data_IF_351973057455
#
_entry.id   IF_351973057455
#
_cell.length_a   1.000
_cell.length_b   1.000
_cell.length_c   1.000
_cell.angle_alpha   90.00
_cell.angle_beta   90.00
_cell.angle_gamma   90.00
#
_symmetry.space_group_name_H-M   'P 1'
#
loop_
_entity.id
_entity.type
_entity.pdbx_description
1 polymer ?
#
# COMPACT_ATOMS: atom_id res chain seq x y z
N UNK A 1 26.54 5.17 2.97
CA UNK A 1 26.02 5.13 1.46
C UNK A 1 24.47 5.91 1.06
N UNK A 2 24.34 6.80 1.63
CA UNK A 2 23.09 7.12 1.24
C UNK A 2 22.19 7.01 -0.21
N UNK A 3 22.09 5.44 -0.70
CA UNK A 3 21.06 4.93 -1.97
C UNK A 3 19.94 5.75 -1.84
N UNK A 4 19.53 7.23 -2.35
CA UNK A 4 17.91 7.67 -2.47
C UNK A 4 17.52 7.08 -3.42
N UNK A 5 16.76 6.40 -3.29
CA UNK A 5 15.95 5.36 -4.35
C UNK A 5 15.13 6.36 -4.44
N UNK A 6 15.02 7.17 -6.14
CA UNK A 6 13.88 7.65 -6.74
C UNK A 6 12.90 6.80 -6.31
N UNK A 7 12.02 6.77 -5.71
CA UNK A 7 10.85 6.95 -5.38
C UNK A 7 10.58 7.69 -6.48
N UNK A 8 9.73 7.10 -7.23
CA UNK A 8 8.87 7.95 -8.80
C UNK A 8 7.99 8.70 -7.96
N UNK A 9 8.32 9.66 -8.22
CA UNK A 9 7.68 10.93 -7.48
C UNK A 9 6.55 11.55 -7.63
N UNK A 10 5.52 10.62 -6.42
CA UNK A 10 4.25 11.05 -6.01
C UNK A 10 3.87 12.47 -6.72
N UNK A 11 3.05 12.77 -7.53
CA UNK A 11 3.31 13.87 -7.95
C UNK A 11 2.33 15.02 -6.50
N UNK A 12 2.68 16.44 -6.39
CA UNK A 12 2.69 17.51 -5.07
C UNK A 12 1.55 17.19 -4.72
N UNK A 13 0.35 17.19 -5.85
CA UNK A 13 -0.68 16.69 -4.80
C UNK A 13 -1.08 15.27 -4.00
N UNK A 14 -0.33 15.13 -3.55
CA UNK A 14 -0.50 14.02 -2.38
C UNK A 14 -0.90 14.61 -1.13
N UNK A 15 -1.25 15.68 -0.65
CA UNK A 15 -1.61 16.47 0.45
C UNK A 15 -3.07 15.57 1.08
N UNK A 16 -2.38 14.05 2.13
CA UNK A 16 -2.70 14.07 3.37
C UNK A 16 -2.74 12.42 3.94
N UNK A 17 -1.87 11.81 3.33
CA UNK A 17 -1.69 10.51 3.51
C UNK A 17 -0.91 9.44 3.09
N UNK A 18 0.37 10.28 3.49
CA UNK A 18 1.92 9.40 3.31
C UNK A 18 1.87 8.63 4.98
N UNK A 19 2.70 7.62 4.58
CA UNK A 19 3.36 6.58 6.52
C UNK A 19 4.73 6.27 5.44
N UNK A 20 5.67 5.89 6.56
CA UNK A 20 6.84 5.35 6.64
C UNK A 20 6.59 3.67 6.82
N UNK A 21 7.00 2.75 5.99
CA UNK A 21 7.18 1.39 6.62
C UNK A 21 8.49 1.49 6.35
N UNK A 22 8.81 0.87 7.89
CA UNK A 22 10.02 0.85 8.31
C UNK A 22 10.89 -0.48 8.10
N UNK A 23 11.06 -1.36 6.80
CA UNK A 23 11.41 -2.41 6.21
C UNK A 23 12.96 -3.12 6.67
N UNK A 24 13.17 -4.27 7.40
CA UNK A 24 13.95 -4.92 7.22
C UNK A 24 14.14 -6.02 5.96
N UNK A 25 15.30 -6.13 5.55
CA UNK A 25 15.83 -6.68 4.07
C UNK A 25 16.12 -7.98 4.75
N UNK A 26 15.18 -8.94 4.14
CA UNK A 26 15.56 -10.51 4.07
C UNK A 26 16.74 -11.09 4.40
N UNK A 27 17.49 -10.41 3.34
CA UNK A 27 18.62 -10.75 2.57
C UNK A 27 19.99 -10.06 3.49
N UNK A 28 19.66 -9.09 3.39
CA UNK A 28 20.80 -7.98 4.12
C UNK A 28 20.96 -7.41 5.57
N UNK A 29 19.64 -7.93 6.21
CA UNK A 29 19.14 -7.53 7.76
C UNK A 29 19.05 -6.09 7.65
N UNK A 30 19.20 -5.81 6.58
CA UNK A 30 19.86 -3.57 7.04
C UNK A 30 18.04 -3.09 7.07
N UNK A 31 17.45 -2.32 7.82
CA UNK A 31 16.62 -1.38 7.77
C UNK A 31 16.95 -0.72 6.76
N UNK A 32 15.94 -0.25 6.08
CA UNK A 32 15.25 0.78 4.96
C UNK A 32 13.64 1.60 5.66
N UNK A 33 13.83 2.91 4.95
CA UNK A 33 12.19 3.23 4.48
C UNK A 33 11.79 3.21 3.41
N UNK A 34 10.51 2.90 3.27
CA UNK A 34 9.58 2.52 2.25
C UNK A 34 8.45 4.04 2.44
N UNK A 35 8.24 5.08 1.85
CA UNK A 35 7.19 6.26 1.49
C UNK A 35 5.92 5.56 0.87
N UNK A 36 4.74 5.52 1.34
CA UNK A 36 3.70 4.70 0.79
C UNK A 36 2.62 5.54 1.15
N UNK A 37 1.80 5.94 0.43
CA UNK A 37 0.15 6.21 0.71
C UNK A 37 -0.45 5.18 0.97
N UNK A 38 -1.55 5.85 1.74
CA UNK A 38 -2.70 4.91 2.50
C UNK A 38 -3.32 5.16 3.13
N UNK A 39 -4.60 4.71 2.94
CA UNK A 39 -6.21 4.60 3.08
C UNK A 39 -6.65 4.48 4.22
N UNK A 40 -6.94 4.35 5.25
CA UNK A 40 -7.67 4.07 6.75
C UNK A 40 -8.93 3.39 6.21
N UNK A 41 -9.03 2.51 6.82
CA UNK A 41 -10.35 1.39 6.84
C UNK A 41 -10.61 0.60 7.90
N UNK A 42 -11.81 0.70 8.69
CA UNK A 42 -12.00 -0.03 9.92
C UNK A 42 -11.03 0.03 11.16
N UNK A 43 -10.33 0.57 10.81
CA UNK A 43 -9.39 0.64 11.94
C UNK A 43 -7.76 0.24 11.52
N UNK A 44 -7.93 -0.37 10.48
CA UNK A 44 -6.82 -0.55 9.35
C UNK A 44 -6.22 0.18 8.79
N UNK A 45 -4.93 0.43 8.33
CA UNK A 45 -4.27 0.74 7.71
C UNK A 45 -3.91 -0.15 5.97
N UNK A 46 -4.30 0.38 5.18
CA UNK A 46 -4.50 -0.36 3.32
C UNK A 46 -3.06 0.91 2.40
N UNK A 47 -2.48 -0.24 1.89
CA UNK A 47 -1.50 -0.05 1.07
C UNK A 47 -1.48 -0.50 -0.26
N UNK A 48 -1.98 -0.23 -1.44
CA UNK A 48 -2.02 -0.56 -2.50
C UNK A 48 -1.34 -0.50 -3.12
N UNK A 49 0.17 -1.38 -3.74
CA UNK A 49 1.06 -1.47 -4.55
C UNK A 49 1.34 -2.68 -5.16
N UNK A 50 2.26 -2.29 -6.96
CA UNK A 50 2.30 -3.89 -7.23
C UNK A 50 3.49 -4.32 -6.44
N UNK A 51 3.72 -5.92 -6.53
CA UNK A 51 4.53 -6.41 -5.99
C UNK A 51 6.24 -6.28 -6.57
N UNK A 52 6.59 -5.30 -5.42
CA UNK A 52 7.93 -5.10 -5.45
C UNK A 52 8.87 -5.66 -4.39
N UNK A 53 10.33 -6.01 -4.69
CA UNK A 53 11.32 -6.71 -3.87
C UNK A 53 11.23 -5.88 -2.04
N UNK A 54 10.39 -5.05 -2.03
CA UNK A 54 10.58 -4.55 -0.63
C UNK A 54 9.65 -5.24 -0.13
N UNK A 55 8.53 -5.17 -0.83
CA UNK A 55 6.85 -6.20 -0.17
C UNK A 55 7.36 -7.53 0.12
N UNK A 56 8.04 -8.30 -0.43
CA UNK A 56 8.13 -9.79 0.11
C UNK A 56 9.58 -9.57 1.35
N UNK A 57 9.68 -8.91 1.89
CA UNK A 57 10.05 -8.64 3.26
C UNK A 57 9.07 -8.33 4.32
N UNK A 58 7.70 -8.39 4.20
CA UNK A 58 6.38 -8.11 4.80
C UNK A 58 6.10 -9.48 5.04
N UNK A 59 5.82 -9.96 5.93
CA UNK A 59 5.60 -11.44 6.67
C UNK A 59 4.57 -11.53 7.74
N UNK A 60 3.27 -12.35 7.57
CA UNK A 60 2.16 -12.16 8.62
C UNK A 60 2.72 -12.58 9.88
N UNK A 61 2.60 -12.33 11.16
CA UNK A 61 3.25 -12.50 12.48
C UNK A 61 4.69 -11.83 13.33
N UNK A 62 5.44 -11.25 11.77
CA UNK A 62 6.60 -10.74 12.16
C UNK A 62 5.90 -8.85 11.86
N UNK A 63 5.66 -8.44 12.99
CA UNK A 63 5.41 -7.12 12.82
C UNK A 63 6.45 -5.70 12.37
N UNK A 64 6.04 -5.06 12.05
CA UNK A 64 6.91 -3.67 11.49
C UNK A 64 6.92 -2.58 12.06
N UNK A 65 7.54 -1.24 11.74
CA UNK A 65 7.47 -0.74 12.53
C UNK A 65 6.50 0.49 11.24
N UNK A 66 5.96 1.45 11.88
CA UNK A 66 5.22 2.02 11.02
C UNK A 66 5.46 3.81 11.19
N UNK A 67 5.89 4.68 10.99
CA UNK A 67 5.27 6.31 11.21
C UNK A 67 4.35 7.15 10.34
N UNK A 68 3.77 8.01 10.68
CA UNK A 68 2.96 8.81 10.41
C UNK A 68 3.09 9.83 10.50
N UNK A 69 4.52 10.55 10.50
CA UNK A 69 4.73 11.78 10.01
C UNK A 69 5.48 12.15 12.17
N UNK A 70 5.28 11.21 12.54
CA UNK A 70 5.66 11.28 14.15
C UNK A 70 6.44 10.30 14.64
N UNK A 71 6.70 9.99 15.43
CA UNK A 71 6.84 8.66 16.39
C UNK A 71 6.90 7.29 15.16
N UNK A 72 7.37 6.24 15.20
CA UNK A 72 7.30 4.81 15.12
C UNK A 72 6.34 4.13 16.04
N UNK A 73 5.91 3.62 15.36
CA UNK A 73 4.52 2.51 16.20
C UNK A 73 4.87 1.40 15.30
N UNK A 74 4.76 0.10 15.83
CA UNK A 74 4.42 -1.68 16.00
C UNK A 74 3.47 -1.33 15.19
N UNK A 75 3.27 -2.31 14.24
CA UNK A 75 1.97 -2.66 13.35
C UNK A 75 2.14 -3.94 13.19
N UNK A 76 1.14 -5.11 13.15
CA UNK A 76 1.11 -6.39 12.69
C UNK A 76 0.89 -5.45 10.90
N UNK A 77 1.53 -6.31 10.11
CA UNK A 77 1.60 -6.57 8.54
C UNK A 77 1.16 -7.49 7.91
N UNK A 78 0.35 -7.86 6.96
CA UNK A 78 0.27 -9.12 5.80
C UNK A 78 -0.04 -8.47 4.43
N UNK A 79 0.50 -9.22 3.91
CA UNK A 79 0.52 -8.93 2.27
C UNK A 79 -0.72 -9.68 1.68
N UNK A 80 -1.73 -9.09 1.23
CA UNK A 80 -2.87 -9.98 0.63
C UNK A 80 -2.71 -10.04 -1.05
N UNK A 81 -3.09 -11.27 -1.19
CA UNK A 81 -2.40 -11.12 -2.81
C UNK A 81 -3.64 -12.29 -3.65
N UNK A 82 -4.27 -12.61 -2.71
CA UNK A 82 -6.15 -13.56 -3.48
C UNK A 82 -6.50 -12.77 -4.35
N UNK A 83 -7.33 -12.76 -5.44
CA UNK A 83 -7.88 -11.94 -6.03
C UNK A 83 -9.13 -11.29 -5.08
N UNK A 84 -10.14 -12.24 -4.38
CA UNK A 84 -10.87 -11.57 -3.93
C UNK A 84 -10.46 -10.31 -2.74
N UNK A 85 -9.67 -10.60 -1.66
CA UNK A 85 -9.43 -9.27 -1.08
C UNK A 85 -8.72 -8.15 -1.68
N UNK A 86 -7.92 -8.44 -2.53
CA UNK A 86 -7.05 -7.40 -3.62
C UNK A 86 -8.01 -6.12 -4.24
N UNK A 87 -9.52 -7.36 -4.91
CA UNK A 87 -10.39 -6.36 -5.15
C UNK A 87 -11.47 -6.00 -4.18
N UNK A 88 -11.76 -6.21 -3.47
CA UNK A 88 -12.68 -5.25 -2.60
C UNK A 88 -11.93 -4.21 -1.97
N UNK A 89 -10.71 -4.74 -1.44
CA UNK A 89 -10.08 -3.18 -0.96
C UNK A 89 -9.16 -2.68 -1.77
N UNK A 90 -8.89 -2.86 -3.12
CA UNK A 90 -8.63 -1.49 -4.22
C UNK A 90 -10.05 -1.23 -4.15
N UNK A 91 -11.17 -1.39 -3.98
CA UNK A 91 -12.47 -0.73 -4.43
C UNK A 91 -12.66 0.33 -3.33
N UNK A 92 -11.88 -0.11 -1.89
CA UNK A 92 -12.13 1.01 -0.75
C UNK A 92 -10.79 2.29 -0.92
N UNK A 93 -9.95 1.91 -1.49
CA UNK A 93 -8.67 2.42 -1.76
C UNK A 93 -8.69 3.74 -2.95
N UNK A 94 -9.59 3.08 -4.04
CA UNK A 94 -9.71 4.11 -5.02
C UNK A 94 -10.88 5.35 -4.96
N UNK A 95 -11.87 4.05 -3.81
CA UNK A 95 -12.74 5.27 -3.41
C UNK A 95 -12.09 6.46 -2.54
N UNK A 96 -11.05 6.25 -1.52
CA UNK A 96 -10.38 7.31 -0.83
C UNK A 96 -9.75 8.09 -1.72
N UNK A 97 -8.41 7.44 -2.57
CA UNK A 97 -7.33 7.75 -3.15
C UNK A 97 -7.68 7.82 -4.84
N UNK A 98 -8.33 8.92 -5.27
CA UNK A 98 -8.50 8.92 -7.03
C UNK A 98 -7.32 9.18 -7.56
N UNK A 99 -6.03 9.22 -6.95
CA UNK A 99 -4.85 9.20 -7.59
C UNK A 99 -4.14 7.89 -8.04
N UNK A 100 -4.37 7.08 -7.11
CA UNK A 100 -3.84 5.26 -7.00
C UNK A 100 -5.11 4.76 -7.87
N UNK A 101 -6.20 5.09 -7.93
CA UNK A 101 -7.39 4.87 -8.77
C UNK A 101 -6.64 4.71 -10.57
N UNK A 102 -6.32 6.15 -10.58
CA UNK A 102 -5.64 6.51 -12.16
C UNK A 102 -4.65 6.04 -12.26
N UNK A 103 -3.80 5.44 -11.03
CA UNK A 103 -2.32 4.98 -11.63
C UNK A 103 -2.42 3.47 -11.90
N UNK A 104 -3.19 3.27 -11.11
CA UNK A 104 -3.72 1.19 -11.98
C UNK A 104 -4.93 1.16 -12.45
N UNK A 105 -5.14 2.19 -13.05
CA UNK A 105 -6.14 2.08 -14.20
C UNK A 105 -7.91 1.64 -13.88
N UNK A 106 -7.72 2.24 -12.83
CA UNK A 106 -9.21 1.87 -12.27
C UNK A 106 -10.01 3.47 -12.24
N UNK A 107 -11.25 2.85 -13.22
CA UNK A 107 -12.04 4.04 -13.49
C UNK A 107 -13.18 3.94 -12.75
N UNK A 108 -14.43 4.32 -13.00
CA UNK A 108 -15.59 4.17 -12.03
C UNK A 108 -16.93 3.55 -13.01
N UNK A 109 -18.01 3.06 -12.08
CA UNK A 109 -19.05 2.67 -12.87
C UNK A 109 -20.40 3.89 -13.00
N UNK A 110 -21.36 3.61 -13.49
CA UNK A 110 -22.66 4.85 -13.82
C UNK A 110 -22.86 5.28 -12.38
N UNK A 111 -22.60 4.77 -11.43
CA UNK A 111 -23.01 5.18 -9.67
C UNK A 111 -21.76 5.63 -9.59
N UNK A 112 -20.60 5.80 -9.83
CA UNK A 112 -19.74 6.54 -9.63
C UNK A 112 -18.65 5.99 -8.22
N UNK A 113 -19.02 4.37 -8.30
CA UNK A 113 -18.22 3.62 -7.36
C UNK A 113 -16.56 2.86 -8.36
N UNK A 114 -16.50 2.57 -7.63
CA UNK A 114 -14.63 2.16 -8.56
C UNK A 114 -15.22 0.98 -9.39
N UNK A 115 -14.46 0.88 -10.26
CA UNK A 115 -14.53 -0.63 -11.44
C UNK A 115 -14.32 -1.80 -10.51
N UNK A 116 -15.17 -2.79 -10.58
CA UNK A 116 -14.80 -4.21 -9.79
C UNK A 116 -13.68 -4.60 -11.14
N UNK A 117 -14.14 -4.68 -12.45
CA UNK A 117 -13.63 -5.67 -13.40
C UNK A 117 -12.01 -4.44 -13.55
N UNK A 118 -12.27 -3.66 -12.88
CA UNK A 118 -10.78 -2.88 -13.55
C UNK A 118 -9.73 -3.39 -12.27
N UNK A 119 -10.48 -3.16 -10.69
CA UNK A 119 -9.78 -3.86 -9.62
C UNK A 119 -9.26 -5.24 -10.37
N UNK A 120 -9.93 -6.29 -10.96
CA UNK A 120 -9.51 -7.17 -10.99
C UNK A 120 -8.40 -7.20 -11.79
N UNK A 121 -8.36 -6.79 -13.22
CA UNK A 121 -7.59 -6.53 -14.24
C UNK A 121 -6.34 -5.87 -13.08
N UNK A 122 -6.16 -4.94 -12.10
CA UNK A 122 -5.41 -4.76 -11.53
C UNK A 122 -3.98 -5.57 -10.83
N UNK A 123 -5.31 -6.40 -10.63
CA UNK A 123 -4.63 -7.22 -9.23
C UNK A 123 -3.97 -8.85 -10.36
N UNK A 124 -4.20 -9.02 -11.47
CA UNK A 124 -4.19 -10.18 -12.39
C UNK A 124 -2.76 -9.62 -13.00
N UNK A 125 -2.36 -7.93 -13.10
CA UNK A 125 -1.30 -6.95 -12.94
C UNK A 125 -0.17 -7.26 -12.09
N UNK A 126 -0.14 -7.41 -10.86
CA UNK A 126 -0.04 -7.87 -9.66
C UNK A 126 -0.10 -7.08 -8.51
N UNK A 127 -1.03 -6.21 -8.78
CA UNK A 127 -1.25 -5.31 -7.48
C UNK A 127 -1.84 -6.65 -6.17
N UNK A 128 -1.39 -5.81 -4.90
CA UNK A 128 -1.25 -6.56 -4.09
C UNK A 128 -2.04 -5.05 -2.56
N UNK A 129 -2.35 -5.92 -1.99
CA UNK A 129 -3.20 -5.01 -0.85
C UNK A 129 -1.68 -5.56 0.44
N UNK A 130 -0.90 -4.21 1.08
CA UNK A 130 -1.10 -4.41 2.54
C UNK A 130 -1.80 -4.10 3.53
N UNK A 131 -2.11 -4.10 4.43
CA UNK A 131 -2.62 -4.82 5.20
C UNK A 131 -1.49 -4.18 6.79
N UNK A 132 -2.28 -3.13 7.58
CA UNK A 132 -1.57 -3.38 8.89
C UNK A 132 -2.16 -2.68 9.90
N UNK A 133 -2.15 -3.09 10.76
CA UNK A 133 -2.60 -3.08 12.18
C UNK A 133 -1.87 -2.50 13.38
N UNK A 134 -2.25 -1.28 13.83
CA UNK A 134 -1.36 -0.36 14.38
C UNK A 134 -1.47 -0.80 15.77
N UNK A 135 -0.59 -1.28 17.22
CA UNK A 135 -0.80 -1.61 18.51
C UNK A 135 -1.23 -0.33 19.56
#
# INVERSE_FOLDING_TARGET
>A
MRSLLKVPVLSAQVGKRLCVLHVVGRKSGKPYDVPVAYTRYEGDILVGTAKRPWVSNIRKGVPIEVSFGGPRQTADAEVLTDADSVVRLSEVIARDNKQWAKFNGMGTDAAGNPNKADAYQSWQQGCVIIRLTVR
#
